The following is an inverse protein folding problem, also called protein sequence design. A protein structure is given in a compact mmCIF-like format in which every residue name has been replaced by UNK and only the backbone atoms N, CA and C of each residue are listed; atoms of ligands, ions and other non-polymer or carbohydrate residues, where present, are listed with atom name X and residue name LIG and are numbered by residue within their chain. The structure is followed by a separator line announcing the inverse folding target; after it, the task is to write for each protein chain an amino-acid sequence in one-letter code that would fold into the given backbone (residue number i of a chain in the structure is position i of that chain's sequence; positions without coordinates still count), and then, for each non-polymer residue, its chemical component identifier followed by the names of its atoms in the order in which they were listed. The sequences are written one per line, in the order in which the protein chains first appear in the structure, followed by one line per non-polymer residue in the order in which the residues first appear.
data_IF_548132891594
#
_entry.id   IF_548132891594
#
_cell.length_a   1.000
_cell.length_b   1.000
_cell.length_c   1.000
_cell.angle_alpha   90.00
_cell.angle_beta   90.00
_cell.angle_gamma   90.00
#
_symmetry.space_group_name_H-M   'P 1'
#
loop_
_entity.id
_entity.type
_entity.pdbx_description
1 polymer ?
#
# COMPACT_ATOMS: atom_id res chain seq x y z
N UNK A 1 -4.94 -8.91 -10.64
CA UNK A 1 -6.07 -7.96 -10.37
C UNK A 1 -4.92 -6.13 -10.36
N UNK A 2 -4.30 -6.38 -10.09
CA UNK A 2 -3.13 -5.12 -10.34
C UNK A 2 -2.53 -4.42 -11.64
N UNK A 3 -1.93 -5.63 -12.33
CA UNK A 3 -1.49 -5.40 -13.66
C UNK A 3 -2.64 -5.09 -14.54
N UNK A 4 -3.57 -5.18 -14.20
CA UNK A 4 -4.95 -4.25 -15.15
C UNK A 4 -5.10 -2.91 -14.81
N UNK A 5 -5.21 -2.89 -13.15
CA UNK A 5 -4.88 -1.00 -13.10
C UNK A 5 -3.59 -0.71 -13.53
N UNK A 6 -2.39 -1.38 -13.59
CA UNK A 6 -1.74 -0.46 -14.76
C UNK A 6 -1.91 -0.45 -15.81
N UNK A 7 -2.39 -1.39 -16.68
CA UNK A 7 -3.16 -1.34 -17.56
C UNK A 7 -4.06 -0.02 -18.40
N UNK A 8 -4.44 0.18 -17.06
CA UNK A 8 -5.76 1.40 -17.06
C UNK A 8 -4.67 2.52 -16.90
N UNK A 9 -3.57 2.96 -16.51
CA UNK A 9 -2.71 3.87 -16.48
C UNK A 9 -2.77 4.00 -14.89
N UNK A 10 -2.92 3.80 -13.84
CA UNK A 10 -2.74 3.65 -12.45
C UNK A 10 -1.18 3.52 -12.27
N UNK A 11 -0.46 4.51 -11.63
CA UNK A 11 0.72 4.54 -11.15
C UNK A 11 1.06 3.54 -9.95
N UNK A 12 0.32 3.66 -9.05
CA UNK A 12 0.16 3.02 -7.60
C UNK A 12 -0.78 2.30 -7.30
N UNK A 13 -0.61 1.74 -6.15
CA UNK A 13 -1.48 1.16 -5.65
C UNK A 13 -1.85 1.01 -4.17
N UNK A 14 -3.12 1.73 -3.67
CA UNK A 14 -3.34 1.71 -2.05
C UNK A 14 -3.65 0.57 -1.40
N UNK A 15 -3.70 -0.54 -0.41
CA UNK A 15 -3.95 -1.44 0.07
C UNK A 15 -4.86 -0.17 1.22
N UNK A 16 -6.35 -0.22 0.75
CA UNK A 16 -7.33 0.81 1.47
C UNK A 16 -7.69 -0.35 2.76
N UNK A 17 -7.73 -1.72 2.93
CA UNK A 17 -8.07 -2.25 3.82
C UNK A 17 -6.73 -3.35 4.85
N UNK A 18 -6.78 -3.23 5.92
CA UNK A 18 -5.79 -3.99 6.73
C UNK A 18 -5.58 -5.90 5.85
N UNK A 19 -6.90 -6.05 5.47
CA UNK A 19 -6.78 -7.48 5.28
C UNK A 19 -6.31 -7.50 3.95
N UNK A 20 -6.09 -6.68 3.12
CA UNK A 20 -5.58 -6.90 1.96
C UNK A 20 -3.71 -6.92 1.94
N UNK A 21 -3.29 -6.14 2.61
CA UNK A 21 -1.22 -7.07 3.01
C UNK A 21 -1.52 -7.92 3.65
N UNK A 22 -2.81 -8.68 4.12
CA UNK A 22 -2.38 -10.57 4.60
C UNK A 22 -2.22 -10.70 3.31
N UNK A 23 -2.98 -10.67 2.70
CA UNK A 23 -3.39 -11.66 1.16
C UNK A 23 -2.79 -11.66 0.01
N UNK A 24 -2.29 -10.15 0.15
CA UNK A 24 -1.45 -9.73 -1.62
C UNK A 24 -0.34 -9.16 -0.67
N UNK A 25 1.34 -10.38 -1.63
CA UNK A 25 2.49 -10.17 -1.31
C UNK A 25 2.89 -8.73 -1.46
N UNK A 26 3.53 -7.91 -1.20
CA UNK A 26 3.89 -6.28 -1.33
C UNK A 26 4.91 -6.76 -3.17
N UNK A 27 5.64 -7.30 -2.69
CA UNK A 27 6.81 -7.64 -3.65
C UNK A 27 6.53 -8.09 -4.82
N UNK A 28 5.41 -8.53 -5.14
CA UNK A 28 4.88 -9.26 -6.52
C UNK A 28 3.91 -8.48 -6.85
N UNK A 29 3.40 -6.83 -6.49
CA UNK A 29 2.94 -5.90 -6.85
C UNK A 29 3.59 -5.36 -8.07
N UNK A 30 3.66 -5.01 -9.51
CA UNK A 30 3.71 -4.35 -10.49
C UNK A 30 3.73 -2.87 -10.76
N UNK A 31 3.31 -2.54 -9.21
CA UNK A 31 3.22 -0.84 -9.55
C UNK A 31 3.44 -1.01 -7.72
N UNK A 32 4.10 0.33 -7.44
CA UNK A 32 4.66 0.58 -6.52
C UNK A 32 3.36 0.70 -4.94
N UNK A 33 3.50 -0.01 -3.80
CA UNK A 33 2.32 -0.35 -3.07
C UNK A 33 2.49 0.69 -2.31
N UNK A 34 1.19 1.16 -1.08
CA UNK A 34 1.21 2.29 -0.48
C UNK A 34 -0.13 0.93 0.23
N UNK A 35 0.95 0.64 1.96
CA UNK A 35 -0.16 0.24 2.77
C UNK A 35 -0.24 0.94 3.75
N UNK A 36 -2.07 1.91 3.87
CA UNK A 36 -1.94 3.10 4.70
C UNK A 36 -1.71 2.34 6.01
N UNK A 37 -2.09 1.38 6.22
CA UNK A 37 -1.99 0.70 7.92
C UNK A 37 -0.52 1.15 8.13
N UNK A 38 -0.02 0.61 7.66
CA UNK A 38 1.84 1.28 8.05
C UNK A 38 2.41 2.39 8.15
N UNK A 39 1.57 3.05 7.24
CA UNK A 39 2.85 4.54 6.79
C UNK A 39 1.25 5.18 8.08
N UNK A 40 0.15 5.17 8.10
CA UNK A 40 -0.23 5.71 9.39
C UNK A 40 -0.03 5.20 10.55
N UNK A 41 0.79 4.06 10.93
CA UNK A 41 1.40 3.88 11.96
C UNK A 41 2.65 4.74 12.51
N UNK A 42 3.52 4.35 11.44
CA UNK A 42 4.63 4.92 11.18
C UNK A 42 4.74 6.59 11.13
N UNK A 43 3.78 7.19 10.82
CA UNK A 43 3.87 8.48 11.04
C UNK A 43 2.94 8.79 11.94
N UNK A 44 1.97 8.56 12.79
CA UNK A 44 1.73 8.43 14.26
C UNK A 44 2.94 8.38 15.40
N UNK A 45 3.71 7.27 14.94
CA UNK A 45 5.10 7.22 16.22
C UNK A 45 5.96 8.21 15.71
N UNK A 46 6.30 8.72 14.50
CA UNK A 46 6.91 10.18 14.43
C UNK A 46 6.16 11.09 14.94
N UNK A 47 5.31 11.72 14.66
CA UNK A 47 4.21 12.41 15.66
C UNK A 47 4.51 12.60 16.87
N UNK A 48 4.58 11.27 17.38
CA UNK A 48 4.66 10.89 19.07
C UNK A 48 6.32 11.51 19.58
N UNK A 49 7.44 11.51 19.00
CA UNK A 49 8.59 11.25 19.29
C UNK A 49 9.39 12.62 18.88
N UNK A 50 8.40 13.46 18.20
CA UNK A 50 9.28 14.87 17.73
C UNK A 50 8.42 16.05 18.70
#
# INVERSE_FOLDING_TARGET
MIARLAEQGAQGVIFGCTEIGLLVPEERSVLPVFDTAAIHAEDAVAFMLS
#
